data_IF_700848019641
#
_entry.id   IF_700848019641
#
_cell.length_a   1.000
_cell.length_b   1.000
_cell.length_c   1.000
_cell.angle_alpha   90.00
_cell.angle_beta   90.00
_cell.angle_gamma   90.00
#
_symmetry.space_group_name_H-M   'P 1'
#
loop_
_entity.id
_entity.type
_entity.pdbx_description
1 polymer ?
#
# COMPACT_ATOMS: atom_id res chain seq x y z
N UNK A 1 56.77 -27.72 -33.15
CA UNK A 1 55.65 -28.13 -33.57
C UNK A 1 54.72 -29.27 -32.51
N UNK A 2 54.04 -29.20 -31.71
CA UNK A 2 53.00 -28.59 -31.70
C UNK A 2 52.25 -28.56 -30.50
N UNK A 3 51.93 -27.60 -29.71
CA UNK A 3 50.51 -26.99 -30.15
C UNK A 3 49.99 -27.10 -28.60
N UNK A 4 50.12 -25.94 -27.54
CA UNK A 4 49.46 -25.66 -26.66
C UNK A 4 47.94 -25.10 -27.06
N UNK A 5 46.87 -26.26 -26.99
CA UNK A 5 45.41 -26.11 -27.68
C UNK A 5 44.63 -27.40 -26.57
N UNK A 6 43.91 -27.11 -26.26
CA UNK A 6 43.17 -26.06 -25.84
C UNK A 6 43.13 -25.87 -24.37
N UNK A 7 42.53 -24.24 -23.70
CA UNK A 7 41.78 -24.27 -22.83
C UNK A 7 40.60 -24.47 -22.73
N UNK A 8 39.90 -25.31 -22.79
CA UNK A 8 38.56 -25.99 -22.42
C UNK A 8 37.56 -24.78 -21.80
N UNK A 9 37.48 -23.33 -22.44
CA UNK A 9 36.55 -22.71 -21.73
C UNK A 9 34.96 -23.43 -21.73
N UNK A 10 34.72 -24.03 -20.71
CA UNK A 10 33.56 -24.76 -20.31
C UNK A 10 32.91 -23.36 -19.69
N UNK A 11 32.54 -22.75 -20.11
CA UNK A 11 31.38 -21.47 -19.87
C UNK A 11 31.12 -22.06 -18.52
N UNK A 12 30.86 -20.82 -18.05
CA UNK A 12 30.41 -20.87 -16.29
C UNK A 12 28.82 -21.56 -16.83
N UNK A 13 28.98 -22.57 -15.93
CA UNK A 13 27.11 -23.23 -15.85
C UNK A 13 26.33 -22.08 -14.63
N UNK A 14 25.81 -21.47 -15.49
CA UNK A 14 24.71 -20.32 -15.10
C UNK A 14 24.01 -21.22 -13.81
N UNK A 15 24.47 -21.13 -12.78
CA UNK A 15 24.18 -21.93 -11.53
C UNK A 15 22.64 -21.61 -11.46
N UNK A 16 21.74 -22.11 -11.65
CA UNK A 16 20.20 -21.96 -11.85
C UNK A 16 19.43 -20.97 -12.95
N UNK A 17 19.37 -21.61 -14.06
CA UNK A 17 18.86 -20.89 -15.32
C UNK A 17 17.18 -21.24 -14.95
N UNK A 18 16.35 -20.16 -14.98
CA UNK A 18 14.73 -20.56 -14.97
C UNK A 18 14.45 -20.69 -16.32
N UNK A 19 13.96 -22.59 -16.15
CA UNK A 19 12.57 -22.93 -17.19
C UNK A 19 11.71 -22.54 -17.37
N UNK A 20 10.99 -21.71 -16.66
CA UNK A 20 9.44 -21.35 -16.52
C UNK A 20 9.44 -20.45 -15.43
N UNK A 21 8.24 -19.34 -15.72
CA UNK A 21 7.57 -19.06 -14.67
C UNK A 21 6.06 -19.42 -14.61
N UNK A 22 5.73 -19.30 -13.92
CA UNK A 22 3.90 -19.32 -13.27
C UNK A 22 4.04 -18.28 -12.03
N UNK A 23 2.32 -18.25 -12.22
CA UNK A 23 1.77 -16.83 -11.34
C UNK A 23 0.99 -17.78 -10.42
N UNK A 24 1.17 -17.25 -9.02
CA UNK A 24 0.67 -17.90 -7.75
C UNK A 24 -0.16 -16.94 -6.28
N UNK A 25 -1.52 -17.38 -6.20
CA UNK A 25 -1.76 -17.05 -4.53
C UNK A 25 -0.97 -17.40 -3.52
N UNK A 26 -0.60 -16.49 -3.07
CA UNK A 26 -0.44 -17.39 -1.65
C UNK A 26 -1.55 -17.67 -0.35
N UNK A 27 -1.31 -18.88 -0.33
CA UNK A 27 -2.46 -19.72 0.07
C UNK A 27 -2.37 -19.44 1.65
N UNK A 28 -1.21 -19.41 2.22
CA UNK A 28 -0.32 -19.48 3.32
C UNK A 28 1.02 -19.50 3.54
N UNK A 29 1.59 -18.47 4.53
CA UNK A 29 2.74 -18.02 5.13
C UNK A 29 3.14 -19.22 6.43
N UNK A 30 4.30 -19.68 5.65
CA UNK A 30 4.78 -20.79 7.08
C UNK A 30 6.08 -20.10 7.86
N UNK A 31 6.73 -20.98 8.90
CA UNK A 31 8.08 -20.78 9.14
C UNK A 31 8.94 -21.23 8.48
N UNK A 32 10.32 -20.57 8.87
CA UNK A 32 11.71 -20.47 7.58
C UNK A 32 11.06 -19.87 6.85
N UNK A 33 10.66 -19.10 6.06
CA UNK A 33 10.80 -18.30 4.84
C UNK A 33 9.98 -19.36 3.69
N UNK A 34 9.26 -20.18 4.48
CA UNK A 34 8.24 -20.83 3.13
C UNK A 34 7.01 -20.20 3.09
N UNK A 35 5.95 -21.02 2.31
CA UNK A 35 4.64 -20.67 1.95
C UNK A 35 3.85 -21.18 1.03
N UNK A 36 2.81 -21.67 1.44
CA UNK A 36 2.00 -22.79 0.15
C UNK A 36 1.32 -21.29 -1.03
N UNK A 37 1.10 -22.33 -1.80
CA UNK A 37 0.54 -21.06 -3.23
C UNK A 37 -0.22 -22.17 -3.99
N UNK A 38 -1.33 -21.28 -4.41
CA UNK A 38 -2.24 -21.82 -5.36
C UNK A 38 -1.88 -21.39 -6.58
N UNK A 39 -1.37 -22.33 -7.69
CA UNK A 39 -1.37 -22.10 -8.89
C UNK A 39 -2.32 -21.54 -10.10
N UNK A 40 -2.48 -20.36 -10.40
CA UNK A 40 -3.30 -19.76 -10.95
C UNK A 40 -3.12 -19.06 -12.54
N UNK A 41 -3.45 -19.99 -13.44
CA UNK A 41 -3.16 -19.13 -15.00
C UNK A 41 -4.68 -18.30 -15.19
N UNK A 42 -4.20 -17.76 -16.19
CA UNK A 42 -5.17 -16.53 -16.86
C UNK A 42 -6.85 -17.60 -16.92
N UNK A 43 -6.91 -18.47 -17.40
CA UNK A 43 -8.23 -19.34 -16.81
C UNK A 43 -8.26 -20.80 -16.15
N UNK A 44 -7.30 -21.41 -15.90
CA UNK A 44 -6.97 -22.64 -15.19
C UNK A 44 -6.47 -22.61 -14.06
N UNK A 45 -7.12 -23.26 -13.04
CA UNK A 45 -6.80 -23.99 -11.57
C UNK A 45 -5.56 -25.06 -12.24
N UNK A 46 -4.26 -24.48 -12.04
CA UNK A 46 -3.14 -25.35 -11.69
C UNK A 46 -2.73 -26.30 -10.52
N UNK A 47 -3.18 -26.25 -9.23
CA UNK A 47 -3.36 -27.14 -8.51
C UNK A 47 -2.39 -26.12 -7.17
N UNK A 48 -2.10 -26.83 -5.92
CA UNK A 48 -1.40 -26.27 -5.02
C UNK A 48 -0.43 -26.69 -4.88
N UNK A 49 0.90 -25.81 -4.35
CA UNK A 49 1.99 -26.26 -4.05
C UNK A 49 2.40 -25.86 -2.66
N UNK A 50 2.88 -26.62 -2.08
CA UNK A 50 3.48 -26.61 -0.36
C UNK A 50 4.49 -26.33 0.03
N UNK A 51 5.12 -25.22 0.82
CA UNK A 51 6.28 -25.45 1.51
C UNK A 51 7.98 -24.88 0.30
N UNK A 52 7.08 -24.22 0.01
CA UNK A 52 7.69 -23.21 -1.42
C UNK A 52 8.72 -22.38 -0.63
N UNK A 53 10.08 -22.20 -1.08
CA UNK A 53 10.91 -21.62 -0.65
C UNK A 53 10.83 -19.83 -1.69
N UNK A 54 11.24 -19.20 -0.35
CA UNK A 54 11.20 -17.61 -1.20
C UNK A 54 12.42 -17.25 -1.02
N UNK A 55 12.81 -17.13 -1.85
CA UNK A 55 14.91 -16.89 -1.99
C UNK A 55 15.10 -15.36 -1.99
N UNK A 56 14.09 -14.44 -2.38
CA UNK A 56 14.46 -13.10 -1.66
C UNK A 56 14.14 -12.75 -0.47
N UNK A 57 14.05 -11.21 0.37
CA UNK A 57 13.79 -10.61 1.38
C UNK A 57 12.48 -10.35 0.86
N UNK A 58 11.38 -10.72 0.66
CA UNK A 58 10.10 -10.40 0.13
C UNK A 58 9.68 -10.61 1.70
N UNK A 59 8.41 -9.51 2.22
CA UNK A 59 7.39 -9.90 3.40
C UNK A 59 5.58 -9.88 3.03
N UNK A 60 5.60 -11.46 2.54
CA UNK A 60 4.57 -12.30 1.92
C UNK A 60 3.61 -12.24 2.99
N UNK A 61 2.50 -11.90 2.66
CA UNK A 61 0.90 -12.56 3.60
C UNK A 61 0.68 -12.91 2.37
N UNK A 62 -0.81 -13.44 2.94
CA UNK A 62 -1.90 -14.72 2.25
C UNK A 62 -2.38 -13.77 1.64
N UNK A 63 -2.67 -14.14 0.46
CA UNK A 63 -3.44 -13.39 -0.75
C UNK A 63 -2.53 -12.88 -1.36
N UNK A 64 -1.21 -12.44 -1.30
CA UNK A 64 -0.21 -12.01 -2.46
C UNK A 64 -0.40 -12.64 -3.65
N UNK A 65 -0.08 -11.95 -4.64
CA UNK A 65 -0.01 -12.63 -5.54
C UNK A 65 1.99 -12.62 -6.20
N UNK A 66 2.24 -14.01 -6.58
CA UNK A 66 3.93 -14.07 -6.80
C UNK A 66 4.04 -14.44 -7.83
N UNK A 67 5.68 -14.46 -8.55
CA UNK A 67 6.08 -15.51 -9.27
C UNK A 67 6.82 -16.37 -8.92
N UNK A 68 6.53 -17.75 -8.99
CA UNK A 68 6.79 -18.67 -8.92
C UNK A 68 7.92 -19.53 -10.30
N UNK A 69 9.25 -19.17 -9.98
CA UNK A 69 10.18 -19.92 -11.08
C UNK A 69 10.45 -21.61 -10.85
N UNK A 70 10.99 -22.46 -11.80
CA UNK A 70 11.31 -23.55 -12.03
C UNK A 70 12.13 -23.57 -12.27
N UNK A 71 13.64 -23.86 -12.20
CA UNK A 71 14.82 -24.46 -12.04
C UNK A 71 15.48 -25.39 -13.00
N UNK A 72 16.38 -25.25 -14.39
CA UNK A 72 16.63 -26.23 -14.89
C UNK A 72 17.22 -27.31 -14.02
N UNK A 73 18.20 -27.10 -12.94
CA UNK A 73 18.62 -28.45 -12.16
C UNK A 73 17.64 -28.53 -11.07
N UNK A 74 16.43 -27.69 -10.98
CA UNK A 74 15.63 -28.68 -9.29
C UNK A 74 14.46 -28.01 -9.74
N UNK A 75 13.71 -28.64 -11.00
CA UNK A 75 12.45 -28.45 -11.76
C UNK A 75 11.19 -29.22 -10.40
N UNK A 76 11.69 -29.69 -9.80
CA UNK A 76 10.94 -30.36 -8.86
C UNK A 76 10.59 -29.09 -7.44
N UNK A 77 11.24 -28.61 -7.33
CA UNK A 77 11.71 -27.75 -6.27
C UNK A 77 11.62 -25.90 -6.59
N UNK A 78 10.33 -25.91 -7.10
CA UNK A 78 10.27 -24.69 -7.74
C UNK A 78 10.93 -23.29 -6.31
N UNK A 79 10.92 -21.83 -6.90
CA UNK A 79 10.84 -20.74 -5.84
C UNK A 79 10.20 -19.79 -6.14
N UNK A 80 10.01 -19.06 -4.61
CA UNK A 80 9.55 -17.17 -5.38
C UNK A 80 10.40 -16.76 -5.27
N UNK A 81 10.12 -15.68 -6.38
CA UNK A 81 11.45 -15.25 -6.84
C UNK A 81 10.85 -13.61 -6.68
N UNK A 82 9.41 -13.09 -6.80
CA UNK A 82 9.08 -12.10 -6.85
C UNK A 82 7.72 -11.88 -6.63
N UNK A 83 7.21 -10.62 -6.16
CA UNK A 83 5.56 -9.97 -6.47
C UNK A 83 5.58 -9.45 -6.85
N UNK A 84 4.29 -9.31 -7.51
CA UNK A 84 3.15 -8.92 -8.66
C UNK A 84 2.44 -8.33 -8.46
N UNK A 85 1.86 -8.35 -7.50
CA UNK A 85 0.61 -7.66 -7.03
C UNK A 85 0.27 -7.65 -4.83
N UNK A 86 1.37 -7.21 -4.70
CA UNK A 86 1.01 -6.97 -3.11
C UNK A 86 -0.38 -6.53 -2.86
N UNK A 87 -1.01 -7.54 -2.33
CA UNK A 87 -2.15 -7.06 -1.06
C UNK A 87 -1.44 -6.45 -0.58
N UNK A 88 -1.60 -4.90 -0.52
CA UNK A 88 -1.43 -4.26 0.87
C UNK A 88 -1.92 -4.92 1.77
N UNK A 89 -1.61 -5.46 3.16
CA UNK A 89 -2.08 -5.84 4.26
C UNK A 89 -3.43 -4.93 4.41
N UNK A 90 -3.99 -5.46 4.69
CA UNK A 90 -5.52 -4.73 4.89
C UNK A 90 -5.60 -4.46 6.80
N UNK A 91 -4.81 -3.61 6.56
CA UNK A 91 -3.55 -3.15 7.71
C UNK A 91 -2.80 -4.78 8.41
N UNK A 92 -1.67 -4.22 8.34
CA UNK A 92 -0.61 -5.54 9.11
C UNK A 92 -1.39 -5.99 10.30
N UNK A 93 -0.97 -6.98 11.08
CA UNK A 93 -1.69 -7.73 12.03
C UNK A 93 -2.11 -6.28 13.30
N UNK A 94 -1.40 -5.04 12.92
CA UNK A 94 -1.99 -4.29 13.93
C UNK A 94 -2.50 -2.67 13.35
N UNK A 95 -1.85 -2.73 11.71
CA UNK A 95 -2.83 -1.75 10.55
C UNK A 95 -4.24 -1.80 11.01
N UNK A 96 -4.43 -1.01 10.14
CA UNK A 96 -6.54 -0.65 9.68
C UNK A 96 -6.45 -0.18 8.57
N UNK A 97 -7.51 -0.56 7.73
CA UNK A 97 -7.55 0.30 6.57
C UNK A 97 -8.72 0.98 6.91
N UNK A 98 -8.54 2.41 6.28
CA UNK A 98 -10.29 3.45 5.87
C UNK A 98 -11.41 2.72 5.10
N UNK A 99 -12.20 2.88 5.63
CA UNK A 99 -13.79 1.96 4.84
C UNK A 99 -14.04 3.77 4.40
N UNK A 100 -14.05 4.56 5.46
CA UNK A 100 -14.80 5.44 4.90
C UNK A 100 -14.61 7.03 5.80
N UNK A 101 -14.55 7.78 4.93
CA UNK A 101 -14.59 9.62 5.95
C UNK A 101 -16.07 9.98 5.29
N UNK A 102 -16.77 10.60 6.52
CA UNK A 102 -18.14 11.58 6.30
C UNK A 102 -18.01 12.75 7.60
N UNK A 103 -17.92 13.62 6.63
CA UNK A 103 -18.24 14.72 7.50
C UNK A 103 -19.94 14.65 8.12
N UNK A 104 -19.79 14.67 10.10
CA UNK A 104 -21.24 14.53 10.29
C UNK A 104 -21.63 15.76 11.15
N UNK A 105 -20.52 16.83 11.80
CA UNK A 105 -21.49 18.19 12.40
C UNK A 105 -20.40 19.00 11.39
N UNK A 106 -21.09 20.44 11.94
CA UNK A 106 -20.47 21.58 12.06
C UNK A 106 -20.86 22.10 13.30
N UNK A 107 -19.92 22.82 13.63
CA UNK A 107 -19.71 23.68 14.81
C UNK A 107 -19.07 25.05 14.54
N UNK A 108 -19.11 26.60 14.36
CA UNK A 108 -18.88 27.60 13.81
C UNK A 108 -18.41 27.18 12.81
N UNK A 109 -17.22 27.73 12.71
CA UNK A 109 -15.67 27.09 11.54
C UNK A 109 -14.84 25.94 11.82
N UNK A 110 -15.60 25.10 12.20
CA UNK A 110 -14.93 23.67 12.65
C UNK A 110 -15.69 22.57 12.30
N UNK A 111 -15.72 21.58 11.16
CA UNK A 111 -15.96 20.56 10.53
C UNK A 111 -15.57 19.24 11.25
N UNK A 112 -16.60 18.56 11.66
CA UNK A 112 -16.57 17.52 12.65
C UNK A 112 -16.57 16.40 11.40
N UNK A 113 -14.96 15.20 11.68
CA UNK A 113 -15.64 14.10 10.47
C UNK A 113 -15.11 12.77 11.31
N UNK A 114 -15.97 12.21 10.86
CA UNK A 114 -15.58 10.35 11.02
C UNK A 114 -15.03 9.43 10.42
N UNK A 115 -14.21 8.74 10.60
CA UNK A 115 -12.89 8.20 9.74
C UNK A 115 -13.94 6.34 10.20
N UNK A 116 -14.08 5.47 9.43
CA UNK A 116 -15.00 4.34 9.88
C UNK A 116 -13.63 3.60 9.29
N UNK A 117 -13.06 2.65 10.25
CA UNK A 117 -12.22 1.06 9.93
C UNK A 117 -12.27 0.11 9.96
N UNK A 118 -12.05 -0.59 9.07
CA UNK A 118 -12.08 -2.05 8.91
C UNK A 118 -12.39 -3.07 10.29
N UNK A 119 -10.85 -2.32 11.34
CA UNK A 119 -10.53 -3.15 12.22
C UNK A 119 -11.00 -2.02 13.74
N UNK A 120 -11.08 -2.97 15.05
CA UNK A 120 -11.67 -2.19 16.16
C UNK A 120 -10.45 -1.04 16.98
N UNK A 121 -10.62 0.03 17.26
CA UNK A 121 -11.76 0.98 17.45
C UNK A 121 -12.16 1.21 16.17
N UNK A 122 -13.25 1.29 15.53
CA UNK A 122 -14.28 0.87 14.50
C UNK A 122 -14.73 2.30 13.83
N UNK A 123 -14.38 3.42 15.40
CA UNK A 123 -14.46 4.69 14.57
C UNK A 123 -13.50 5.91 15.42
N UNK A 124 -13.28 6.99 14.53
CA UNK A 124 -12.20 8.36 14.96
C UNK A 124 -13.07 8.98 14.72
N UNK A 125 -12.90 10.56 15.15
CA UNK A 125 -13.62 11.64 15.14
C UNK A 125 -12.27 12.62 14.92
N UNK A 126 -12.38 13.76 13.99
CA UNK A 126 -11.32 14.61 13.83
C UNK A 126 -12.05 16.14 13.55
N UNK A 127 -11.41 16.75 14.14
CA UNK A 127 -12.23 18.32 13.99
C UNK A 127 -11.39 19.32 13.22
N UNK A 128 -11.81 19.36 11.77
CA UNK A 128 -10.99 20.08 11.07
C UNK A 128 -11.82 21.95 10.76
N UNK A 129 -10.55 22.59 10.65
CA UNK A 129 -11.05 23.90 10.94
C UNK A 129 -11.61 24.22 9.79
N UNK A 130 -12.80 24.66 9.17
CA UNK A 130 -12.96 25.41 8.33
C UNK A 130 -12.69 27.09 8.63
N UNK A 131 -11.21 27.09 8.96
CA UNK A 131 -11.01 28.72 8.79
C UNK A 131 -10.67 29.16 6.96
N UNK A 132 -11.92 29.40 6.34
CA UNK A 132 -11.75 30.65 5.37
C UNK A 132 -10.85 30.71 5.85
N UNK A 133 -9.99 31.40 5.18
CA UNK A 133 -8.62 32.59 5.67
C UNK A 133 -9.45 33.81 4.88
N UNK A 134 -10.49 34.44 5.26
CA UNK A 134 -11.36 35.47 5.54
C UNK A 134 -12.25 35.78 6.66
N UNK A 135 -12.38 34.69 7.54
CA UNK A 135 -13.12 35.11 8.44
C UNK A 135 -12.00 35.34 9.88
N UNK A 136 -10.84 35.79 10.04
CA UNK A 136 -10.07 35.76 10.92
C UNK A 136 -9.90 37.80 10.79
N UNK A 137 -10.22 37.65 9.42
CA UNK A 137 -9.80 39.13 8.97
C UNK A 137 -11.23 40.35 9.55
N UNK A 138 -12.63 39.75 9.36
CA UNK A 138 -13.41 40.62 9.89
C UNK A 138 -13.69 40.49 11.15
N UNK A 139 -12.90 39.24 12.05
CA UNK A 139 -13.27 39.47 13.33
C UNK A 139 -11.82 40.29 13.75
N UNK A 140 -10.43 40.75 12.98
CA UNK A 140 -9.41 41.25 13.60
C UNK A 140 -10.48 42.78 13.37
N UNK A 141 -10.93 42.92 12.20
CA UNK A 141 -11.45 44.21 12.05
C UNK A 141 -12.41 44.84 12.43
N UNK A 142 -13.31 44.26 13.54
CA UNK A 142 -13.94 44.73 14.54
C UNK A 142 -13.23 44.38 16.00
N UNK A 143 -12.34 43.53 16.50
CA UNK A 143 -11.93 44.04 17.75
C UNK A 143 -10.67 45.00 17.72
N UNK A 144 -10.50 45.69 16.40
CA UNK A 144 -9.34 46.74 16.59
C UNK A 144 -9.83 48.20 16.20
N UNK A 145 -10.98 48.28 15.70
CA UNK A 145 -11.60 50.13 15.94
C UNK A 145 -12.83 49.84 16.10
N UNK A 146 -13.58 50.34 17.33
CA UNK A 146 -15.63 50.07 17.14
C UNK A 146 -15.61 51.27 16.54
N UNK A 147 -15.75 51.40 15.33
CA UNK A 147 -17.36 51.80 14.77
C UNK A 147 -18.16 51.36 14.71
N UNK A 148 -19.45 52.51 14.98
CA UNK A 148 -21.08 51.56 14.56
C UNK A 148 -21.53 51.87 13.58
N UNK A 149 -22.36 50.85 13.24
CA UNK A 149 -22.71 51.53 11.78
C UNK A 149 -23.23 52.72 11.26
N UNK A 150 -23.88 53.58 12.53
CA UNK A 150 -24.43 54.87 11.99
C UNK A 150 -22.67 55.76 12.25
N UNK A 151 -21.87 55.17 12.41
CA UNK A 151 -20.78 55.99 12.28
C UNK A 151 -19.89 55.83 11.16
N UNK A 152 -20.20 54.88 9.91
CA UNK A 152 -19.53 54.20 8.79
C UNK A 152 -20.57 55.10 7.82
N UNK A 153 -22.56 55.23 7.86
CA UNK A 153 -23.34 56.12 7.47
C UNK A 153 -23.09 57.25 7.45
N UNK A 154 -22.45 57.66 8.06
CA UNK A 154 -22.26 59.06 8.12
C UNK A 154 -20.53 59.69 7.23
N UNK A 155 -19.51 58.96 6.95
CA UNK A 155 -18.41 58.87 6.68
C UNK A 155 -18.46 58.67 4.94
N UNK A 156 -19.50 57.62 4.70
CA UNK A 156 -20.14 57.55 2.98
C UNK A 156 -20.71 58.96 2.59
N UNK A 157 -21.51 58.95 3.33
CA UNK A 157 -22.93 60.32 2.77
C UNK A 157 -22.50 61.38 3.32
N UNK A 158 -21.58 62.14 3.37
CA UNK A 158 -21.04 63.35 3.42
C UNK A 158 -20.79 64.23 2.48
N UNK A 159 -21.96 64.10 1.58
CA UNK A 159 -22.49 66.16 0.82
C UNK A 159 -22.65 66.77 1.65
#
# INVERSE_FOLDING_TARGET
MTGLSDLICTTTQDVNKTIGNEYATVTKVNANKTVNLHLDSVNEDLGDLTNIKVVTNLDLTKDDKVIVSYLDNDANNPVVVGMINPTSPTGGENGRSIVSIEKVETDGLVDVYKITYDKSPIYSYFNVPNTGKLDLLIELLIQKEVITQSEWDNKVNNI
#
